data_IF_894416956673
#
_entry.id   IF_894416956673
#
_cell.length_a   1.000
_cell.length_b   1.000
_cell.length_c   1.000
_cell.angle_alpha   90.00
_cell.angle_beta   90.00
_cell.angle_gamma   90.00
#
_symmetry.space_group_name_H-M   'P 1'
#
loop_
_entity.id
_entity.type
_entity.pdbx_description
1 polymer ?
#
# COMPACT_ATOMS: atom_id res chain seq x y z
N UNK A 1 -26.75 4.14 32.11
CA UNK A 1 -25.56 4.37 31.56
C UNK A 1 -24.26 3.80 32.18
N UNK A 2 -24.26 3.25 30.94
CA UNK A 2 -23.62 1.68 30.70
C UNK A 2 -21.83 2.30 31.69
N UNK A 3 -21.38 1.94 32.65
CA UNK A 3 -20.40 2.12 33.58
C UNK A 3 -18.96 1.37 32.49
N UNK A 4 -19.00 0.52 31.16
CA UNK A 4 -18.48 0.29 30.55
C UNK A 4 -17.71 1.46 29.66
N UNK A 5 -18.61 2.61 29.25
CA UNK A 5 -18.16 3.52 28.07
C UNK A 5 -17.21 4.39 28.81
N UNK A 6 -17.42 4.84 30.22
CA UNK A 6 -16.79 5.51 31.32
C UNK A 6 -15.64 5.09 31.65
N UNK A 7 -15.10 3.62 31.42
CA UNK A 7 -13.95 2.78 31.28
C UNK A 7 -13.24 3.00 30.27
N UNK A 8 -13.84 3.04 28.93
CA UNK A 8 -13.23 3.13 27.87
C UNK A 8 -12.51 4.15 27.85
N UNK A 9 -13.51 5.83 28.24
CA UNK A 9 -13.07 6.66 27.70
C UNK A 9 -11.92 7.14 28.41
N UNK A 10 -11.78 6.49 30.05
CA UNK A 10 -11.20 6.74 30.87
C UNK A 10 -9.72 6.07 30.03
N UNK A 11 -9.41 5.08 29.70
CA UNK A 11 -8.57 4.29 29.58
C UNK A 11 -7.92 4.54 28.27
N UNK A 12 -8.59 5.47 26.95
CA UNK A 12 -8.52 6.20 25.82
C UNK A 12 -7.51 7.48 26.33
N UNK A 13 -8.02 8.45 27.56
CA UNK A 13 -7.70 9.53 28.09
C UNK A 13 -6.24 9.52 28.51
N UNK A 14 -5.86 8.15 29.18
CA UNK A 14 -4.76 7.49 29.98
C UNK A 14 -3.77 7.22 28.78
N UNK A 15 -4.11 6.81 27.65
CA UNK A 15 -3.12 6.42 26.41
C UNK A 15 -2.47 7.93 25.80
N UNK A 16 -3.38 8.80 25.54
CA UNK A 16 -3.50 9.51 25.00
C UNK A 16 -2.80 10.67 25.93
N UNK A 17 -2.62 11.06 27.45
CA UNK A 17 -1.34 11.60 27.73
C UNK A 17 -0.37 11.21 27.56
N UNK A 18 0.25 9.59 28.00
CA UNK A 18 1.08 8.72 28.11
C UNK A 18 1.69 9.49 26.29
N UNK A 19 1.42 9.28 25.40
CA UNK A 19 1.21 9.59 23.96
C UNK A 19 1.88 10.76 23.35
N UNK A 20 1.58 11.55 23.79
CA UNK A 20 1.23 13.28 24.18
C UNK A 20 2.95 14.15 23.76
N UNK A 21 3.82 13.36 24.56
CA UNK A 21 5.25 13.86 25.03
C UNK A 21 6.49 13.04 23.81
N UNK A 22 5.59 11.75 23.38
CA UNK A 22 6.47 11.36 22.35
C UNK A 22 6.11 11.95 20.57
N UNK A 23 7.02 11.92 20.40
CA UNK A 23 7.32 11.81 18.81
C UNK A 23 6.33 11.03 17.86
N UNK A 24 5.53 12.17 16.66
CA UNK A 24 4.36 10.80 15.84
C UNK A 24 4.95 9.65 15.93
N UNK A 25 6.40 9.13 14.95
CA UNK A 25 6.48 8.26 14.71
C UNK A 25 7.15 7.11 15.97
N UNK A 26 7.16 7.50 17.31
CA UNK A 26 7.45 6.65 18.29
C UNK A 26 5.89 6.55 18.76
N UNK A 27 5.27 7.10 19.04
CA UNK A 27 3.71 7.04 19.07
C UNK A 27 2.96 6.03 18.25
N UNK A 28 3.09 6.06 17.32
CA UNK A 28 2.67 4.78 15.81
C UNK A 28 3.53 3.39 16.62
N UNK A 29 4.54 3.40 16.83
CA UNK A 29 5.67 2.23 17.23
C UNK A 29 5.07 1.49 18.67
N UNK A 30 5.11 2.36 19.39
CA UNK A 30 4.20 1.87 20.91
C UNK A 30 3.22 1.47 20.62
N UNK A 31 2.28 2.20 20.03
CA UNK A 31 0.77 1.25 19.75
C UNK A 31 0.61 0.15 19.02
N UNK A 32 1.88 -0.13 17.82
CA UNK A 32 1.37 -1.18 16.81
C UNK A 32 2.62 -2.20 18.52
N UNK A 33 3.32 -1.82 19.30
CA UNK A 33 4.00 -3.11 20.40
C UNK A 33 2.81 -3.42 20.97
N UNK A 34 2.24 -2.34 21.65
CA UNK A 34 1.16 -2.36 22.84
C UNK A 34 -0.02 -3.41 22.28
N UNK A 35 -0.52 -3.17 20.74
CA UNK A 35 -1.43 -4.52 20.04
C UNK A 35 -0.88 -5.88 19.64
N UNK A 36 0.23 -5.64 19.54
CA UNK A 36 1.00 -6.99 19.64
C UNK A 36 0.76 -7.66 20.54
N UNK A 37 1.65 -7.06 21.75
CA UNK A 37 1.55 -7.45 23.65
C UNK A 37 -0.12 -8.17 23.58
N UNK A 38 -0.93 -7.05 23.54
CA UNK A 38 -2.41 -7.74 23.74
C UNK A 38 -2.87 -8.41 22.91
N UNK A 39 -2.61 -9.04 21.91
CA UNK A 39 -3.19 -10.05 20.78
C UNK A 39 -3.67 -9.21 20.02
N UNK A 40 -3.82 -7.83 19.99
CA UNK A 40 -4.99 -7.19 19.11
C UNK A 40 -4.39 -6.98 17.84
N UNK A 41 -5.11 -7.72 16.77
CA UNK A 41 -4.95 -8.30 15.11
C UNK A 41 -5.30 -6.29 14.61
N UNK A 42 -4.05 -5.60 14.95
CA UNK A 42 -4.62 -3.97 14.49
C UNK A 42 -4.64 -4.02 12.76
N UNK A 43 -5.52 -4.93 12.08
CA UNK A 43 -6.10 -4.44 10.97
C UNK A 43 -6.91 -4.04 11.08
N UNK A 44 -6.06 -2.21 11.22
CA UNK A 44 -6.84 -1.01 11.47
C UNK A 44 -7.97 -1.45 9.77
N UNK A 45 -9.44 -2.10 9.95
CA UNK A 45 -10.30 -2.07 8.68
C UNK A 45 -10.87 -0.47 8.95
N UNK A 46 -10.39 0.32 7.80
CA UNK A 46 -11.00 1.87 7.47
C UNK A 46 -11.88 1.53 7.56
N UNK A 47 -13.43 0.72 8.44
CA UNK A 47 -14.67 1.10 7.97
C UNK A 47 -15.04 2.18 7.73
N UNK A 48 -14.99 2.41 5.96
CA UNK A 48 -15.67 3.56 5.54
C UNK A 48 -17.20 3.45 5.90
N UNK A 49 -17.48 4.27 7.38
CA UNK A 49 -19.08 4.25 7.66
C UNK A 49 -19.75 4.88 6.80
N UNK A 50 -20.88 3.96 6.70
CA UNK A 50 -22.19 4.31 5.32
C UNK A 50 -22.85 5.62 5.14
N UNK A 51 -22.97 6.38 4.52
CA UNK A 51 -23.39 7.37 4.15
C UNK A 51 -24.78 6.90 2.46
N UNK A 52 -25.46 6.82 3.68
CA UNK A 52 -27.01 6.29 2.56
C UNK A 52 -27.33 7.21 1.65
N UNK A 53 -27.65 6.83 0.35
CA UNK A 53 -29.14 7.15 -0.79
C UNK A 53 -28.61 8.05 -1.56
N UNK A 54 -28.36 7.54 -2.92
CA UNK A 54 -29.57 7.84 -3.83
C UNK A 54 -29.08 7.44 -5.13
N UNK A 55 -29.98 6.80 -6.03
CA UNK A 55 -29.38 6.87 -7.49
C UNK A 55 -29.91 4.86 -7.61
N UNK A 56 -31.23 4.63 -7.83
CA UNK A 56 -31.78 3.63 -8.31
C UNK A 56 -31.76 3.52 -9.95
N UNK A 57 -31.40 2.24 -10.51
CA UNK A 57 -32.01 1.16 -11.29
C UNK A 57 -31.29 -0.16 -12.27
N UNK A 58 -32.10 -0.59 -12.64
CA UNK A 58 -31.83 -1.65 -13.58
C UNK A 58 -31.39 -2.96 -13.44
N UNK A 59 -32.18 -3.95 -13.38
CA UNK A 59 -31.97 -5.55 -14.14
C UNK A 59 -30.93 -6.47 -13.41
N UNK A 60 -31.63 -7.82 -13.50
CA UNK A 60 -30.97 -8.88 -14.12
C UNK A 60 -31.02 -9.87 -12.95
N UNK A 61 -32.24 -10.68 -13.30
CA UNK A 61 -33.11 -11.92 -12.77
C UNK A 61 -31.83 -12.79 -13.53
N UNK A 62 -31.26 -13.92 -12.36
CA UNK A 62 -29.72 -14.43 -12.99
C UNK A 62 -29.58 -15.41 -12.20
N UNK A 63 -30.30 -16.62 -12.11
CA UNK A 63 -30.11 -17.96 -10.91
C UNK A 63 -28.78 -18.37 -11.75
N UNK A 64 -27.86 -18.72 -11.80
CA UNK A 64 -26.80 -19.73 -12.11
C UNK A 64 -25.65 -20.24 -11.09
N UNK A 65 -26.13 -21.12 -10.61
CA UNK A 65 -25.38 -22.02 -9.95
C UNK A 65 -23.59 -22.01 -10.73
N UNK A 66 -23.11 -21.73 -9.50
CA UNK A 66 -21.10 -22.00 -9.51
C UNK A 66 -20.68 -22.15 -8.24
N UNK A 67 -20.91 -23.75 -8.23
CA UNK A 67 -19.47 -24.86 -7.71
C UNK A 67 -18.61 -23.72 -7.02
N UNK A 68 -18.10 -23.98 -5.87
CA UNK A 68 -17.24 -23.68 -4.82
C UNK A 68 -16.05 -22.68 -5.73
N UNK A 69 -15.69 -21.61 -5.26
CA UNK A 69 -14.59 -21.27 -5.59
C UNK A 69 -13.37 -21.19 -4.37
N UNK A 70 -12.35 -22.47 -4.45
CA UNK A 70 -11.71 -22.84 -3.61
C UNK A 70 -11.10 -21.20 -2.99
N UNK A 71 -10.84 -21.34 -1.35
CA UNK A 71 -10.07 -20.08 -0.98
C UNK A 71 -8.84 -19.75 -1.42
N UNK A 72 -8.97 -18.12 -2.43
CA UNK A 72 -7.45 -18.57 -2.80
C UNK A 72 -6.02 -18.75 -1.84
N UNK A 73 -5.78 -19.84 -2.69
CA UNK A 73 -4.65 -20.91 -2.11
C UNK A 73 -3.70 -19.25 -1.25
N UNK A 74 -3.37 -19.64 0.34
CA UNK A 74 -3.05 -18.64 1.21
C UNK A 74 -1.44 -18.22 0.32
N UNK A 75 -1.13 -17.47 0.20
CA UNK A 75 0.05 -16.69 -0.68
C UNK A 75 1.09 -16.70 0.48
N UNK A 76 2.24 -18.07 -0.41
CA UNK A 76 3.33 -18.27 0.13
C UNK A 76 4.09 -16.96 0.63
N UNK A 77 3.99 -16.81 2.16
CA UNK A 77 4.67 -15.94 3.12
C UNK A 77 5.13 -14.41 1.77
N UNK A 78 4.53 -13.47 1.50
CA UNK A 78 5.12 -12.44 0.37
C UNK A 78 6.45 -11.72 1.84
N UNK A 79 7.64 -12.06 1.55
CA UNK A 79 8.92 -11.22 2.49
C UNK A 79 8.46 -10.25 2.72
N UNK A 80 8.21 -9.73 3.69
CA UNK A 80 8.30 -8.50 4.79
C UNK A 80 9.08 -8.34 4.98
N UNK A 81 9.95 -7.58 3.95
CA UNK A 81 11.11 -6.37 4.17
C UNK A 81 10.87 -5.27 4.89
N UNK A 82 11.81 -5.35 5.98
CA UNK A 82 11.89 -4.52 6.67
C UNK A 82 12.62 -3.07 6.23
N UNK A 83 13.05 -2.78 5.55
CA UNK A 83 13.95 -1.77 4.76
C UNK A 83 13.81 -2.12 3.65
N UNK A 84 13.36 -0.58 2.39
CA UNK A 84 13.56 -0.77 1.01
C UNK A 84 14.90 -1.25 0.67
N UNK A 85 15.83 -1.02 0.87
CA UNK A 85 17.19 -1.06 0.59
C UNK A 85 17.68 -2.96 0.91
N UNK A 86 16.99 -3.91 1.93
CA UNK A 86 16.73 -5.27 1.38
C UNK A 86 16.16 -5.75 0.03
N UNK A 87 15.23 -5.09 0.06
CA UNK A 87 14.22 -5.21 -0.79
C UNK A 87 14.97 -4.91 -2.53
N UNK A 88 15.46 -4.05 -2.70
CA UNK A 88 16.03 -3.40 -3.79
C UNK A 88 17.18 -4.47 -3.96
N UNK A 89 18.14 -4.97 -2.97
CA UNK A 89 19.10 -5.82 -2.81
C UNK A 89 18.69 -7.21 -3.37
N UNK A 90 17.46 -7.33 -2.50
CA UNK A 90 17.21 -8.50 -3.71
C UNK A 90 16.67 -8.69 -4.75
N UNK A 91 16.04 -7.64 -5.20
CA UNK A 91 15.26 -7.52 -6.53
C UNK A 91 16.57 -7.02 -7.71
N UNK A 92 17.64 -6.72 -7.20
CA UNK A 92 18.56 -6.24 -7.91
C UNK A 92 18.35 -5.86 -9.53
N UNK A 93 17.52 -4.12 -9.63
CA UNK A 93 16.91 -3.91 -10.27
C UNK A 93 18.00 -3.31 -11.30
N UNK A 94 18.22 -3.81 -12.13
CA UNK A 94 19.41 -3.26 -13.83
C UNK A 94 19.10 -2.38 -14.54
N UNK A 95 18.14 -1.79 -14.53
CA UNK A 95 17.24 -0.96 -15.78
C UNK A 95 16.70 0.61 -14.97
N UNK A 96 16.32 1.16 -15.33
CA UNK A 96 15.65 2.22 -14.40
C UNK A 96 14.09 2.48 -14.51
N UNK A 97 13.59 1.50 -15.22
CA UNK A 97 12.44 1.36 -15.57
C UNK A 97 12.28 0.22 -14.40
N UNK A 98 13.02 -0.62 -14.28
CA UNK A 98 12.99 -2.13 -13.00
C UNK A 98 12.89 -1.36 -11.87
N UNK A 99 13.87 -0.36 -11.33
CA UNK A 99 13.94 0.35 -10.38
C UNK A 99 12.80 0.99 -10.05
N UNK A 100 11.90 1.52 -10.72
CA UNK A 100 11.11 2.02 -10.70
C UNK A 100 9.92 1.06 -10.76
N UNK A 101 9.61 0.38 -10.54
CA UNK A 101 8.65 -0.93 -10.69
C UNK A 101 8.66 -1.63 -9.04
N UNK A 102 10.26 -1.59 -8.82
CA UNK A 102 10.80 -2.52 -7.22
C UNK A 102 10.16 -0.84 -6.05
N UNK A 103 10.50 0.34 -6.67
CA UNK A 103 10.11 1.12 -5.12
C UNK A 103 8.27 0.83 -5.88
N UNK A 104 7.61 0.90 -6.62
CA UNK A 104 6.35 0.98 -6.46
C UNK A 104 5.89 -0.19 -5.98
N UNK A 105 6.59 -1.32 -6.02
CA UNK A 105 5.76 -2.56 -5.02
C UNK A 105 6.36 -2.31 -3.68
N UNK A 106 7.34 -1.41 -3.23
CA UNK A 106 8.15 -0.94 -2.38
C UNK A 106 6.10 -0.53 -1.23
N UNK A 107 6.26 0.38 -2.14
CA UNK A 107 5.31 1.29 -1.30
C UNK A 107 3.66 0.48 -1.69
N UNK A 108 3.42 -0.23 -2.74
CA UNK A 108 2.29 -0.88 -2.52
C UNK A 108 2.31 -2.30 -1.69
N UNK A 109 3.48 -2.77 -1.17
CA UNK A 109 3.44 -4.46 -0.76
C UNK A 109 3.78 -3.88 0.46
N UNK A 110 4.67 -3.50 0.75
CA UNK A 110 5.61 -2.85 2.03
C UNK A 110 5.05 -1.81 3.04
N UNK A 111 4.39 -0.70 2.34
CA UNK A 111 3.90 0.66 2.74
C UNK A 111 2.17 0.29 3.02
N UNK A 112 1.92 -0.72 1.81
CA UNK A 112 0.29 -1.00 1.84
C UNK A 112 -0.78 0.20 1.55
N UNK A 113 0.26 1.38 0.31
CA UNK A 113 -0.52 2.33 -0.12
C UNK A 113 -1.31 1.50 -1.23
N UNK A 114 -2.47 2.13 -1.86
CA UNK A 114 -3.27 2.04 -2.94
C UNK A 114 -2.51 2.27 -3.72
N UNK A 115 -1.95 3.46 -3.85
CA UNK A 115 -1.68 4.46 -4.74
C UNK A 115 -0.54 5.01 -4.28
N UNK A 116 0.65 5.47 -5.51
CA UNK A 116 1.72 6.50 -4.88
C UNK A 116 2.06 7.17 -6.20
N UNK A 117 2.74 8.56 -5.53
CA UNK A 117 3.07 9.33 -6.81
C UNK A 117 4.60 9.41 -7.34
N UNK A 118 4.78 9.63 -8.34
CA UNK A 118 6.34 9.19 -9.15
C UNK A 118 7.20 10.35 -7.67
N UNK A 119 6.90 11.65 -6.86
CA UNK A 119 7.94 11.89 -6.71
C UNK A 119 7.91 11.27 -5.61
N UNK A 120 7.07 10.81 -4.37
CA UNK A 120 7.33 9.57 -3.51
C UNK A 120 8.25 8.41 -4.04
N UNK A 121 8.06 7.53 -5.05
CA UNK A 121 8.99 6.59 -5.14
C UNK A 121 10.36 7.33 -5.41
N UNK A 122 10.84 8.54 -6.03
CA UNK A 122 12.19 8.95 -6.36
C UNK A 122 13.00 9.54 -5.10
N UNK A 123 11.92 9.75 -4.35
CA UNK A 123 12.22 10.15 -2.36
C UNK A 123 12.82 8.88 -2.01
N UNK A 124 12.44 7.59 -2.10
CA UNK A 124 12.70 6.71 -1.82
C UNK A 124 14.46 6.25 -2.16
N UNK A 125 13.84 6.44 -3.82
CA UNK A 125 15.07 5.61 -4.50
C UNK A 125 16.53 6.59 -4.15
N UNK A 126 15.79 7.78 -3.97
CA UNK A 126 17.28 8.77 -3.51
C UNK A 126 17.75 8.53 -1.98
N UNK A 127 17.20 8.05 -1.24
CA UNK A 127 17.53 7.81 0.08
C UNK A 127 18.35 6.66 -0.26
N UNK A 128 18.44 5.73 -0.95
CA UNK A 128 18.89 4.61 -1.54
C UNK A 128 20.62 5.04 -2.49
N UNK A 129 20.56 6.12 -2.74
CA UNK A 129 21.69 6.94 -4.21
C UNK A 129 21.30 6.70 -5.02
N UNK A 130 20.17 5.85 -5.60
CA UNK A 130 19.62 5.47 -6.99
C UNK A 130 18.71 6.14 -7.65
N UNK A 131 18.89 7.64 -7.14
CA UNK A 131 17.88 8.67 -7.65
C UNK A 131 17.86 8.13 -9.00
N UNK A 132 16.58 8.64 -9.68
CA UNK A 132 16.67 8.69 -11.32
C UNK A 132 15.65 10.35 -11.76
N UNK A 133 17.26 10.99 -12.68
CA UNK A 133 16.59 11.49 -13.64
C UNK A 133 14.94 12.30 -13.52
N UNK A 134 14.62 11.04 -14.40
CA UNK A 134 13.48 10.92 -14.85
C UNK A 134 12.94 9.70 -14.49
N UNK A 135 11.77 9.85 -13.37
CA UNK A 135 11.18 8.96 -12.79
C UNK A 135 10.05 8.45 -13.61
N UNK A 136 9.25 9.49 -14.28
CA UNK A 136 7.90 9.27 -14.72
C UNK A 136 8.29 8.68 -16.54
N UNK A 137 9.48 9.00 -17.14
CA UNK A 137 9.81 8.38 -18.46
C UNK A 137 9.82 6.89 -17.74
N UNK A 138 10.57 6.44 -16.75
CA UNK A 138 10.83 4.82 -16.34
C UNK A 138 9.27 4.46 -16.25
N UNK A 139 8.18 5.10 -15.58
CA UNK A 139 6.71 4.38 -15.19
C UNK A 139 6.35 4.53 -16.26
N UNK A 140 6.24 5.27 -17.28
CA UNK A 140 5.87 5.47 -18.92
C UNK A 140 6.39 4.12 -19.76
N UNK A 141 7.75 3.79 -19.35
CA UNK A 141 8.41 3.12 -20.20
C UNK A 141 7.63 1.80 -19.52
N UNK A 142 7.43 1.10 -18.43
CA UNK A 142 6.33 0.10 -17.83
C UNK A 142 5.32 -0.04 -18.08
N UNK A 143 4.31 0.64 -18.52
CA UNK A 143 3.00 1.26 -18.94
C UNK A 143 2.86 0.99 -19.97
N UNK A 144 3.72 1.52 -21.39
CA UNK A 144 3.62 0.68 -22.28
C UNK A 144 4.15 -0.63 -22.76
N UNK A 145 4.77 -1.66 -22.04
CA UNK A 145 5.23 -3.04 -21.85
C UNK A 145 3.77 -3.64 -21.99
N UNK A 146 4.00 -4.67 -22.66
CA UNK A 146 3.04 -5.96 -22.57
C UNK A 146 3.50 -7.53 -22.24
N UNK A 147 3.04 -7.55 -21.05
CA UNK A 147 1.67 -6.72 -20.30
C UNK A 147 2.14 -5.65 -19.59
N UNK A 148 1.25 -5.06 -19.14
CA UNK A 148 1.41 -3.35 -18.38
C UNK A 148 1.38 -3.38 -17.15
N UNK A 149 2.90 -3.33 -16.37
CA UNK A 149 3.83 -3.64 -15.36
C UNK A 149 3.33 -2.67 -14.22
N UNK A 150 2.95 -1.39 -14.78
CA UNK A 150 2.27 -0.12 -14.11
C UNK A 150 1.52 0.25 -14.39
N UNK A 151 0.19 1.23 -13.82
CA UNK A 151 -0.94 1.96 -14.08
C UNK A 151 -0.98 3.03 -13.89
N UNK A 152 -1.16 4.19 -14.48
CA UNK A 152 -1.97 5.64 -14.13
C UNK A 152 -3.34 5.45 -13.66
N UNK A 153 -3.55 6.05 -12.39
CA UNK A 153 -4.73 5.76 -11.80
C UNK A 153 -5.31 7.30 -12.24
N UNK A 154 -4.84 8.39 -11.74
CA UNK A 154 -5.33 9.76 -11.85
C UNK A 154 -4.25 10.67 -12.14
N UNK A 155 -4.65 11.48 -12.74
CA UNK A 155 -3.99 12.89 -13.01
C UNK A 155 -4.58 14.11 -12.19
N UNK A 156 -3.76 15.14 -11.24
CA UNK A 156 -4.41 15.97 -10.32
C UNK A 156 -4.34 17.29 -11.29
N UNK A 157 -5.14 17.64 -12.33
CA UNK A 157 -5.11 18.82 -12.69
C UNK A 157 -4.64 18.78 -14.60
N UNK A 158 -4.94 19.86 -15.54
CA UNK A 158 -4.54 19.54 -16.58
C UNK A 158 -3.02 19.93 -17.19
N UNK A 159 -2.75 20.60 -16.09
CA UNK A 159 -0.90 20.93 -16.66
C UNK A 159 -0.09 20.20 -16.82
N UNK A 160 1.02 19.63 -17.22
CA UNK A 160 2.25 18.68 -17.30
C UNK A 160 2.93 18.77 -15.71
N UNK A 161 3.05 19.60 -15.20
CA UNK A 161 3.50 19.59 -13.48
C UNK A 161 2.34 19.07 -12.87
N UNK A 162 1.11 18.63 -13.06
CA UNK A 162 -0.10 17.59 -12.35
C UNK A 162 0.86 16.60 -11.93
N UNK A 163 0.19 16.39 -10.27
CA UNK A 163 0.35 15.09 -10.03
C UNK A 163 -0.33 13.92 -9.73
N UNK A 164 1.01 13.38 -10.93
CA UNK A 164 -0.13 11.48 -10.92
C UNK A 164 0.06 10.48 -10.09
N UNK A 165 -1.11 9.85 -9.81
CA UNK A 165 -1.07 8.28 -9.00
C UNK A 165 -0.64 7.44 -10.32
N UNK A 166 -0.29 6.72 -9.28
CA UNK A 166 0.29 5.31 -10.05
C UNK A 166 -0.06 4.53 -9.38
N UNK A 167 -0.27 3.08 -9.67
CA UNK A 167 -0.26 2.24 -9.18
C UNK A 167 0.73 0.49 -10.01
N UNK A 168 0.91 0.08 -8.87
CA UNK A 168 2.07 -1.47 -9.44
C UNK A 168 0.62 -2.44 -9.98
N UNK A 169 0.99 -3.00 -11.23
CA UNK A 169 -0.47 -4.32 -11.69
C UNK A 169 -0.24 -5.44 -11.16
N UNK A 170 -0.84 -6.48 -11.15
CA UNK A 170 -0.68 -7.69 -10.37
C UNK A 170 0.13 -8.51 -11.08
N UNK A 171 0.56 -8.18 -12.55
CA UNK A 171 1.72 -8.52 -13.52
C UNK A 171 2.93 -7.82 -13.30
N UNK A 172 2.97 -6.52 -12.93
CA UNK A 172 4.29 -5.44 -12.31
C UNK A 172 4.64 -6.16 -10.82
N UNK A 173 3.23 -6.46 -9.84
CA UNK A 173 4.18 -7.37 -8.81
C UNK A 173 4.72 -8.66 -8.93
N UNK A 174 4.32 -9.87 -9.57
CA UNK A 174 4.84 -10.80 -9.95
C UNK A 174 6.07 -10.95 -10.23
N UNK A 175 6.67 -10.07 -11.08
CA UNK A 175 7.40 -9.44 -11.96
C UNK A 175 8.65 -9.28 -10.95
N UNK A 176 8.56 -8.12 -9.65
CA UNK A 176 8.92 -8.29 -8.55
C UNK A 176 9.59 -9.26 -7.55
N UNK A 177 8.51 -10.07 -7.45
CA UNK A 177 8.78 -11.59 -6.90
C UNK A 177 9.00 -12.22 -7.33
N UNK A 178 9.39 -12.59 -8.95
CA UNK A 178 10.24 -13.23 -9.39
C UNK A 178 11.98 -12.36 -9.44
N UNK A 179 11.83 -11.36 -9.34
CA UNK A 179 13.66 -10.82 -9.49
C UNK A 179 13.96 -11.13 -8.02
N UNK A 180 13.14 -11.04 -7.18
CA UNK A 180 13.15 -11.25 -5.59
C UNK A 180 13.42 -12.75 -5.22
N UNK A 181 12.97 -13.66 -6.27
CA UNK A 181 13.18 -15.05 -5.64
C UNK A 181 14.23 -15.53 -6.81
N UNK A 182 14.88 -15.26 -7.76
CA UNK A 182 15.96 -15.80 -8.77
C UNK A 182 15.23 -16.64 -9.56
#
# INVERSE_FOLDING_TARGET
>A
MSTDAAKEFSAIQAVHTALDPLEPEARTRVLAYIASLLGIDTKVAVGRTTASALGTAADGDGDADSVGDPPPAAAKGTPTYSSFAELYAAADPKTNAEKALVVGYWLQVCQSADSFTAALANKELTHLGHKLANITDAIDQMKSQKPMLMLQLKKSGSSQQARKLYKVSHEGVKRVEAMIRG
#
